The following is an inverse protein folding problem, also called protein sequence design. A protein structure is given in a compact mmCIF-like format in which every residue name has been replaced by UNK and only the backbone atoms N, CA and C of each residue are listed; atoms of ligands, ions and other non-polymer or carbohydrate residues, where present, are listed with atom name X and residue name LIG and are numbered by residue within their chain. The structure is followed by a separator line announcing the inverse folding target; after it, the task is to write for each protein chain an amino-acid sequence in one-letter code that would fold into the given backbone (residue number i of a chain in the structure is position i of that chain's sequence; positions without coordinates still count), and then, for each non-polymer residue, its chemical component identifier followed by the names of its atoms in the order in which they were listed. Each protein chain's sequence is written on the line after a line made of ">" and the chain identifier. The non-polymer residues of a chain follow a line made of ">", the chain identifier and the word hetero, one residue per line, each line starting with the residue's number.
data_IF_742574624084
#
_entry.id   IF_742574624084
#
_cell.length_a   1.000
_cell.length_b   1.000
_cell.length_c   1.000
_cell.angle_alpha   90.00
_cell.angle_beta   90.00
_cell.angle_gamma   90.00
#
_symmetry.space_group_name_H-M   'P 1'
#
loop_
_entity.id
_entity.type
_entity.pdbx_description
1 polymer ?
#
# COMPACT_ATOMS: atom_id res chain seq x y z
N UNK A 1 -7.60 -6.71 16.43
CA UNK A 1 -5.89 -5.87 16.52
C UNK A 1 -6.10 -4.38 16.02
N UNK A 2 -4.76 -3.86 16.71
CA UNK A 2 -4.88 -2.41 16.32
C UNK A 2 -3.49 -1.77 15.51
N UNK A 3 -3.99 -1.44 13.83
CA UNK A 3 -2.77 -1.80 12.99
C UNK A 3 -2.58 -0.03 12.80
N UNK A 4 -1.12 0.45 12.51
CA UNK A 4 -1.21 1.82 11.63
C UNK A 4 -2.32 2.77 11.06
N UNK A 5 -3.23 1.24 9.93
CA UNK A 5 -3.75 1.59 8.89
C UNK A 5 -5.01 1.97 9.95
N UNK A 6 -5.90 1.37 10.90
CA UNK A 6 -6.34 1.13 11.69
C UNK A 6 -6.71 3.07 12.63
N UNK A 7 -5.00 3.27 12.87
CA UNK A 7 -4.94 4.54 13.55
C UNK A 7 -5.47 5.66 12.27
N UNK A 8 -4.94 5.26 11.39
CA UNK A 8 -5.49 6.46 10.63
C UNK A 8 -6.47 6.72 9.56
N UNK A 9 -7.15 5.18 9.85
CA UNK A 9 -8.83 5.25 9.63
C UNK A 9 -9.68 6.28 10.72
N UNK A 10 -9.09 5.78 12.21
CA UNK A 10 -9.62 7.11 12.82
C UNK A 10 -8.91 8.60 12.56
N UNK A 11 -8.18 8.62 12.15
CA UNK A 11 -7.88 10.05 11.69
C UNK A 11 -8.19 10.54 10.73
N UNK A 12 -8.57 9.78 9.54
CA UNK A 12 -9.57 10.39 8.57
C UNK A 12 -10.71 10.92 8.99
N UNK A 13 -11.70 9.46 9.66
CA UNK A 13 -12.80 10.19 10.15
C UNK A 13 -12.67 11.56 11.31
N UNK A 14 -11.99 11.49 11.93
CA UNK A 14 -11.95 12.87 12.61
C UNK A 14 -11.61 13.72 12.54
N UNK A 15 -10.72 13.74 11.15
CA UNK A 15 -10.53 14.90 10.49
C UNK A 15 -11.88 15.24 9.02
N UNK A 16 -12.57 14.38 8.97
CA UNK A 16 -13.79 14.27 8.40
C UNK A 16 -14.93 15.16 9.36
N UNK A 17 -15.32 14.70 10.26
CA UNK A 17 -16.31 14.97 11.55
C UNK A 17 -15.88 16.68 11.68
N UNK A 18 -14.24 16.96 11.94
CA UNK A 18 -14.49 18.24 12.42
C UNK A 18 -13.91 19.43 11.21
N UNK A 19 -13.54 19.00 10.09
CA UNK A 19 -13.33 19.82 9.37
C UNK A 19 -14.14 19.87 7.70
N UNK A 20 -14.54 18.55 7.64
CA UNK A 20 -14.88 18.27 6.24
C UNK A 20 -16.34 18.36 5.86
N UNK A 21 -17.07 17.39 6.66
CA UNK A 21 -18.48 17.46 6.84
C UNK A 21 -19.19 19.01 6.22
N UNK A 22 -18.99 19.76 7.43
CA UNK A 22 -19.67 21.15 6.88
C UNK A 22 -19.40 21.71 5.65
N UNK A 23 -18.07 21.60 4.98
CA UNK A 23 -18.05 22.14 4.07
C UNK A 23 -18.29 20.98 2.95
N UNK A 24 -18.16 19.68 2.76
CA UNK A 24 -19.03 19.07 2.21
C UNK A 24 -20.68 19.45 1.83
N UNK A 25 -21.12 19.78 2.94
CA UNK A 25 -22.70 20.28 3.06
C UNK A 25 -22.79 21.23 2.71
N UNK A 26 -21.79 22.26 2.37
CA UNK A 26 -22.27 23.24 1.72
C UNK A 26 -22.46 23.10 -0.10
N UNK A 27 -21.70 22.08 -0.52
CA UNK A 27 -21.35 22.08 -1.85
C UNK A 27 -20.84 22.36 -2.92
N UNK A 28 -19.97 23.12 -2.30
CA UNK A 28 -18.97 24.06 -2.84
C UNK A 28 -17.53 23.38 -2.78
N UNK A 29 -16.93 22.84 -2.56
CA UNK A 29 -15.66 22.54 -2.43
C UNK A 29 -15.23 20.98 -2.92
N UNK A 30 -14.66 20.83 -3.93
CA UNK A 30 -13.80 19.79 -4.06
C UNK A 30 -12.90 18.71 -2.55
N UNK A 31 -12.87 17.91 -2.49
CA UNK A 31 -12.25 17.37 -1.54
C UNK A 31 -11.37 16.01 -2.41
N UNK A 32 -9.93 16.33 -1.81
CA UNK A 32 -9.31 15.19 -2.74
C UNK A 32 -8.34 14.54 -1.39
N UNK A 33 -8.95 13.35 -1.34
CA UNK A 33 -7.92 11.74 -0.49
C UNK A 33 -7.44 11.37 -1.54
N UNK A 34 -6.07 11.37 -1.09
CA UNK A 34 -4.88 10.18 -1.76
C UNK A 34 -4.35 9.92 -0.69
N UNK A 35 -3.97 8.32 -1.01
CA UNK A 35 -3.16 7.62 -0.36
C UNK A 35 -2.92 6.40 -1.32
N UNK A 36 -1.89 5.55 -0.75
CA UNK A 36 -1.32 4.62 -1.30
C UNK A 36 -2.24 3.40 -1.79
N UNK A 37 -1.90 2.59 -2.71
CA UNK A 37 -2.40 1.53 -2.79
C UNK A 37 -2.19 0.32 -2.19
N UNK A 38 -1.43 0.26 -1.36
CA UNK A 38 -0.99 -0.37 -0.19
C UNK A 38 -1.89 -0.13 1.16
N UNK A 39 -2.41 0.76 1.01
CA UNK A 39 -2.97 1.37 2.03
C UNK A 39 -3.96 0.14 2.58
N UNK A 40 -4.84 -0.19 3.95
CA UNK A 40 -5.60 -0.80 4.09
C UNK A 40 -6.71 -0.95 3.24
N UNK A 41 -7.68 -1.43 3.24
CA UNK A 41 -8.78 -1.63 2.45
C UNK A 41 -9.77 -0.96 2.86
N UNK A 42 -9.77 -0.89 3.96
CA UNK A 42 -10.95 0.74 4.99
C UNK A 42 -10.66 1.86 4.55
N UNK A 43 -9.79 1.65 3.92
CA UNK A 43 -9.60 3.12 3.65
C UNK A 43 -10.43 3.48 1.88
N UNK A 44 -9.73 2.84 1.21
CA UNK A 44 -10.99 2.67 -0.02
C UNK A 44 -11.89 2.20 0.19
N UNK A 45 -12.53 1.90 0.68
CA UNK A 45 -14.06 1.52 1.85
C UNK A 45 -14.42 2.78 2.06
N UNK A 46 -13.56 3.51 3.00
CA UNK A 46 -14.28 4.93 3.17
C UNK A 46 -14.07 5.68 2.11
N UNK A 47 -13.55 6.30 1.23
CA UNK A 47 -13.61 6.26 0.17
C UNK A 47 -14.70 6.27 -0.59
N UNK A 48 -14.52 4.76 -0.90
CA UNK A 48 -16.35 4.50 -1.98
C UNK A 48 -17.55 4.74 -0.72
N UNK A 49 -17.32 4.70 0.39
CA UNK A 49 -18.36 5.38 1.14
C UNK A 49 -18.88 6.89 0.57
N UNK A 50 -17.57 7.92 0.79
CA UNK A 50 -17.89 8.92 1.05
C UNK A 50 -18.03 9.88 -0.81
N UNK A 51 -17.61 8.95 -1.87
CA UNK A 51 -18.14 9.29 -3.00
C UNK A 51 -19.55 8.75 -3.14
N UNK A 52 -19.97 7.78 -2.59
CA UNK A 52 -21.80 7.18 -2.44
C UNK A 52 -22.45 8.59 -1.78
N UNK A 53 -21.70 9.09 -0.74
CA UNK A 53 -22.50 10.42 -0.07
C UNK A 53 -22.43 11.65 -0.94
N UNK A 54 -21.47 11.97 -1.14
CA UNK A 54 -20.78 13.39 -1.88
C UNK A 54 -21.03 13.58 -3.30
N UNK A 55 -21.08 12.29 -3.87
CA UNK A 55 -20.86 12.38 -5.15
C UNK A 55 -19.77 12.78 -5.86
N UNK A 56 -19.44 13.68 -6.90
CA UNK A 56 -18.58 14.56 -7.32
C UNK A 56 -17.16 15.32 -6.10
N UNK A 57 -17.66 15.39 -5.58
CA UNK A 57 -17.07 16.60 -4.46
C UNK A 57 -16.22 15.61 -3.41
N UNK A 58 -16.18 14.12 -4.16
CA UNK A 58 -15.11 13.48 -3.25
C UNK A 58 -14.37 12.52 -3.92
N UNK A 59 -13.52 12.78 -4.32
CA UNK A 59 -12.02 12.39 -4.95
C UNK A 59 -10.89 11.65 -4.36
N UNK A 60 -10.79 10.15 -4.71
CA UNK A 60 -9.83 9.67 -4.11
C UNK A 60 -9.09 9.25 -5.30
N UNK A 61 -7.68 9.36 -4.76
CA UNK A 61 -5.82 9.40 -5.60
C UNK A 61 -5.50 8.04 -5.18
N UNK A 62 -5.80 7.07 -6.06
CA UNK A 62 -4.42 5.97 -6.07
C UNK A 62 -2.98 5.52 -5.88
N UNK A 63 -2.02 6.12 -5.63
CA UNK A 63 -1.27 6.28 -5.98
C UNK A 63 0.24 4.95 -5.23
N UNK A 64 1.27 4.87 -5.86
CA UNK A 64 2.44 3.83 -5.82
C UNK A 64 2.84 4.80 -4.11
N UNK A 65 3.73 3.53 -3.99
CA UNK A 65 4.06 3.85 -2.20
C UNK A 65 5.06 4.88 -2.62
N UNK A 66 5.43 5.96 -1.62
CA UNK A 66 6.37 6.91 -2.04
C UNK A 66 5.95 8.22 -1.70
N UNK A 67 6.01 9.05 -0.69
CA UNK A 67 5.64 10.48 -0.56
C UNK A 67 5.45 11.24 -1.92
N UNK A 68 6.84 10.82 -2.54
CA UNK A 68 7.05 11.47 -3.76
C UNK A 68 6.17 11.25 -5.14
N UNK A 69 5.00 10.37 -5.14
CA UNK A 69 3.85 10.17 -5.50
C UNK A 69 2.90 11.00 -5.71
N UNK A 70 2.61 11.06 -3.94
CA UNK A 70 1.55 12.02 -3.42
C UNK A 70 1.82 13.15 -4.07
N UNK A 71 2.91 13.74 -3.37
CA UNK A 71 3.43 15.22 -3.78
C UNK A 71 3.65 15.57 -5.75
N UNK A 72 3.37 14.17 -6.31
CA UNK A 72 3.41 14.59 -7.54
C UNK A 72 2.11 14.56 -8.02
N UNK A 73 1.54 13.92 -7.48
CA UNK A 73 -0.38 14.35 -7.40
C UNK A 73 -0.63 15.60 -7.16
N UNK A 74 -0.53 16.29 -5.94
CA UNK A 74 -0.69 17.14 -5.30
C UNK A 74 -0.10 18.31 -6.62
N UNK A 75 1.44 18.68 -6.73
CA UNK A 75 1.48 19.39 -7.68
C UNK A 75 1.05 19.18 -8.45
N UNK A 76 0.36 18.47 -9.81
CA UNK A 76 -0.63 18.08 -10.78
C UNK A 76 -1.70 18.84 -10.68
N UNK A 77 -2.55 18.56 -9.47
CA UNK A 77 -3.36 19.35 -8.78
C UNK A 77 -3.39 21.19 -8.81
N UNK A 78 -2.60 21.16 -8.47
CA UNK A 78 -1.89 22.89 -7.72
C UNK A 78 -1.64 23.39 -9.14
N UNK A 79 -0.97 23.07 -10.03
CA UNK A 79 -0.08 23.91 -11.40
C UNK A 79 -1.85 23.49 -12.16
N UNK A 80 -2.61 22.80 -12.30
CA UNK A 80 -3.79 22.69 -12.78
C UNK A 80 -4.21 24.37 -12.16
N UNK A 81 -4.72 23.66 -10.82
CA UNK A 81 -5.99 24.94 -10.42
C UNK A 81 -5.01 26.74 -10.08
N UNK A 82 -3.72 26.83 -10.39
CA UNK A 82 -3.26 27.77 -10.35
C UNK A 82 -2.26 28.42 -11.82
N UNK A 83 -2.27 27.45 -12.61
CA UNK A 83 -1.55 28.11 -14.22
C UNK A 83 -2.75 27.66 -15.15
N UNK A 84 -3.53 26.55 -14.76
CA UNK A 84 -4.70 26.75 -15.97
C UNK A 84 -6.42 27.03 -15.70
N UNK A 85 -5.90 28.47 -15.86
CA UNK A 85 -7.64 28.67 -14.85
C UNK A 85 -8.58 28.41 -16.26
N UNK A 86 -8.64 28.65 -17.38
CA UNK A 86 -8.75 27.95 -18.41
C UNK A 86 -9.89 26.72 -18.77
N UNK A 87 -8.95 26.10 -18.08
CA UNK A 87 -9.24 24.71 -18.21
C UNK A 87 -10.29 24.02 -16.72
N UNK A 88 -11.83 23.44 -17.24
CA UNK A 88 -12.52 23.77 -16.46
C UNK A 88 -13.05 22.17 -15.61
N UNK A 89 -11.84 21.35 -15.98
CA UNK A 89 -11.87 19.49 -15.59
C UNK A 89 -10.02 19.75 -15.43
N UNK A 90 -9.65 18.69 -14.04
CA UNK A 90 -8.53 17.92 -14.45
C UNK A 90 -8.74 16.40 -15.00
N UNK A 91 -8.32 15.88 -15.75
CA UNK A 91 -8.52 14.58 -16.34
C UNK A 91 -6.88 14.15 -16.17
N UNK A 92 -6.71 13.09 -15.25
CA UNK A 92 -5.56 12.25 -15.24
C UNK A 92 -5.70 10.59 -14.49
N UNK A 93 -4.95 9.61 -14.77
CA UNK A 93 -5.09 8.14 -14.32
C UNK A 93 -4.41 8.21 -13.18
N UNK A 94 -5.23 7.67 -12.21
CA UNK A 94 -4.07 7.44 -10.80
C UNK A 94 -3.18 6.37 -11.22
N UNK A 95 -1.93 5.66 -9.82
CA UNK A 95 -1.40 4.54 -10.87
C UNK A 95 -2.34 3.41 -10.42
N UNK A 96 -3.43 3.19 -9.71
CA UNK A 96 -4.09 2.20 -10.23
C UNK A 96 -4.77 2.12 -11.43
N UNK A 97 -4.54 2.81 -12.27
CA UNK A 97 -5.57 3.11 -13.92
C UNK A 97 -6.57 3.93 -14.01
N UNK A 98 -7.11 3.65 -12.66
CA UNK A 98 -8.28 5.07 -12.49
C UNK A 98 -8.31 6.04 -13.05
N UNK A 99 -9.58 6.40 -14.21
CA UNK A 99 -9.45 7.82 -14.72
C UNK A 99 -10.25 8.74 -13.18
N UNK A 100 -8.84 9.89 -13.00
CA UNK A 100 -9.46 10.79 -12.38
C UNK A 100 -10.34 12.16 -12.70
N UNK A 101 -11.03 12.47 -12.57
CA UNK A 101 -11.72 13.69 -13.08
C UNK A 101 -11.59 14.82 -11.71
N UNK A 102 -11.31 15.89 -11.70
CA UNK A 102 -11.79 17.02 -10.58
C UNK A 102 -12.22 18.12 -11.43
N UNK A 103 -13.69 18.82 -11.43
CA UNK A 103 -14.03 19.86 -12.18
C UNK A 103 -13.61 21.09 -10.89
N UNK A 104 -13.33 21.79 -11.86
CA UNK A 104 -13.34 23.43 -11.40
C UNK A 104 -14.61 23.98 -10.46
N UNK A 105 -15.27 23.48 -10.09
CA UNK A 105 -16.51 23.81 -9.21
C UNK A 105 -15.79 24.06 -7.86
N UNK A 106 -15.53 25.24 -7.07
CA UNK A 106 -15.70 25.93 -6.12
C UNK A 106 -14.04 25.73 -5.82
N UNK A 107 -13.72 25.53 -4.28
CA UNK A 107 -13.13 25.60 -3.89
C UNK A 107 -12.26 24.16 -3.72
N UNK A 108 -11.07 23.98 -3.34
CA UNK A 108 -9.72 22.50 -3.62
C UNK A 108 -9.89 22.79 -2.02
N UNK A 109 -10.19 21.31 -1.43
CA UNK A 109 -9.03 20.79 -0.13
C UNK A 109 -8.40 19.61 -0.53
N UNK A 110 -7.36 19.46 -0.24
CA UNK A 110 -6.75 18.14 -0.10
C UNK A 110 -7.36 17.82 1.53
N UNK A 111 -7.55 16.69 1.45
CA UNK A 111 -7.76 16.26 2.95
C UNK A 111 -7.07 15.66 3.31
N UNK A 112 -5.97 14.44 2.33
CA UNK A 112 -5.34 13.89 3.20
C UNK A 112 -4.65 13.41 2.07
N UNK A 113 -3.03 13.48 2.06
CA UNK A 113 -2.14 12.26 1.17
C UNK A 113 -1.47 11.73 2.45
N UNK A 114 -1.62 10.66 2.09
CA UNK A 114 -1.64 9.27 3.42
C UNK A 114 -1.10 8.09 3.02
N UNK A 115 0.58 7.60 3.56
CA UNK A 115 0.88 6.57 3.48
C UNK A 115 0.66 5.43 4.76
N UNK A 116 0.78 4.00 3.95
CA UNK A 116 0.57 2.93 5.22
C UNK A 116 1.29 3.16 6.07
N UNK A 117 2.47 3.27 5.77
CA UNK A 117 3.89 3.64 6.83
C UNK A 117 4.09 4.58 7.60
N UNK A 118 2.78 5.48 7.94
CA UNK A 118 2.73 6.56 9.35
C UNK A 118 2.90 8.11 8.61
N UNK A 119 2.83 7.64 7.11
CA UNK A 119 3.40 9.04 6.78
C UNK A 119 2.15 10.28 6.61
N UNK A 120 1.50 11.31 6.50
CA UNK A 120 0.08 12.12 6.25
C UNK A 120 0.72 13.63 5.83
N UNK A 121 0.07 14.12 5.21
CA UNK A 121 -0.10 15.62 5.25
C UNK A 121 -1.36 15.68 5.08
N UNK A 122 -1.82 17.11 5.40
CA UNK A 122 -3.02 18.18 5.07
C UNK A 122 -2.86 18.83 4.42
N UNK A 123 -3.88 19.06 3.32
CA UNK A 123 -3.67 20.65 2.90
C UNK A 123 -4.85 21.62 3.21
N UNK A 124 -5.01 23.27 2.58
CA UNK A 124 -5.61 24.04 3.16
C UNK A 124 -6.88 24.30 2.28
N UNK A 125 -7.52 24.63 2.70
CA UNK A 125 -8.86 24.69 2.21
C UNK A 125 -8.82 25.89 1.00
N UNK A 126 -8.14 26.83 1.22
CA UNK A 126 -7.68 27.94 0.48
C UNK A 126 -5.87 27.59 0.39
N UNK A 127 -5.63 28.05 -1.09
CA UNK A 127 -4.28 28.36 -1.35
C UNK A 127 -3.39 29.35 -0.20
N UNK A 128 -2.63 28.71 0.54
CA UNK A 128 -1.66 29.57 0.94
C UNK A 128 -0.30 30.15 0.45
N UNK A 129 -0.10 31.69 -0.16
CA UNK A 129 1.24 32.24 -0.09
C UNK A 129 2.96 31.57 0.38
N UNK A 130 3.04 31.76 0.01
CA UNK A 130 4.49 31.32 0.41
C UNK A 130 5.56 32.57 0.61
N UNK A 131 6.62 32.98 1.33
CA UNK A 131 7.31 34.10 0.93
C UNK A 131 8.12 34.41 -0.13
N UNK A 132 7.81 32.85 -0.95
CA UNK A 132 8.83 33.24 -2.78
C UNK A 132 7.30 33.93 -3.28
N UNK A 133 6.50 33.76 -3.01
CA UNK A 133 5.42 34.16 -3.67
C UNK A 133 4.51 33.39 -4.25
N UNK A 134 4.90 31.96 -4.35
CA UNK A 134 4.39 30.67 -4.85
C UNK A 134 2.99 30.78 -4.09
N UNK A 135 1.59 29.96 -4.64
CA UNK A 135 0.72 29.15 -4.07
C UNK A 135 0.62 27.67 -3.38
N UNK A 136 0.74 27.37 -2.36
CA UNK A 136 0.99 26.23 -2.40
C UNK A 136 -1.13 25.53 -1.85
N UNK A 137 -1.55 24.41 -2.10
CA UNK A 137 -2.69 23.98 -1.50
C UNK A 137 -2.49 23.08 -0.29
N UNK A 138 -1.25 22.33 -0.19
CA UNK A 138 -0.77 21.63 0.92
C UNK A 138 0.42 21.45 0.82
N UNK A 139 1.72 21.20 2.44
CA UNK A 139 3.27 20.89 2.11
C UNK A 139 3.67 19.72 1.49
N UNK A 140 4.43 19.65 0.74
CA UNK A 140 4.74 18.67 0.29
C UNK A 140 5.66 17.42 1.13
N UNK A 141 5.56 17.26 2.59
CA UNK A 141 6.21 16.87 3.29
C UNK A 141 5.63 16.07 4.28
N UNK A 142 6.27 14.93 4.64
CA UNK A 142 5.84 14.46 5.70
C UNK A 142 5.29 15.25 7.15
N UNK A 143 4.26 15.60 7.50
CA UNK A 143 3.61 16.15 8.70
C UNK A 143 2.80 15.50 9.68
N UNK A 144 4.15 14.50 10.87
CA UNK A 144 3.30 14.11 11.83
C UNK A 144 2.19 14.77 12.75
N UNK A 145 2.79 16.15 13.24
CA UNK A 145 1.89 16.87 13.76
C UNK A 145 0.74 17.16 13.11
N UNK A 146 0.33 17.23 12.14
CA UNK A 146 -1.23 17.14 11.34
C UNK A 146 -2.17 17.00 11.57
N UNK A 147 -1.57 14.95 11.36
CA UNK A 147 -2.25 13.81 11.77
C UNK A 147 -2.80 13.62 13.55
N UNK A 148 -1.53 14.73 14.17
CA UNK A 148 -1.95 14.22 15.53
C UNK A 148 -2.87 15.51 15.84
N UNK A 149 -2.55 16.42 15.31
CA UNK A 149 -3.47 17.66 16.07
C UNK A 149 -5.14 17.18 15.91
N UNK A 150 -5.38 17.02 14.85
CA UNK A 150 -6.72 16.22 14.85
C UNK A 150 -7.63 15.41 15.95
N UNK A 151 -6.47 14.43 15.93
CA UNK A 151 -7.15 13.61 17.45
C UNK A 151 -6.71 13.98 18.60
N UNK A 152 -5.93 14.76 18.87
CA UNK A 152 -6.02 16.08 20.13
C UNK A 152 -7.26 16.96 20.25
N UNK A 153 -7.55 17.55 19.13
CA UNK A 153 -8.65 18.29 19.06
C UNK A 153 -10.16 17.34 19.22
N UNK A 154 -9.85 16.65 18.63
CA UNK A 154 -11.30 15.61 18.82
C UNK A 154 -11.27 14.81 20.59
N UNK A 155 -10.48 14.81 20.85
CA UNK A 155 -10.07 14.10 22.01
C UNK A 155 -10.69 15.02 23.16
N UNK A 156 -10.11 16.22 22.90
CA UNK A 156 -10.47 17.63 23.58
C UNK A 156 -11.94 17.69 23.86
N UNK A 157 -12.66 18.48 22.63
CA UNK A 157 -13.79 18.26 22.35
C UNK A 157 -14.82 17.33 22.89
N UNK A 158 -14.52 15.99 23.00
CA UNK A 158 -14.90 14.75 23.70
C UNK A 158 -15.11 15.04 24.87
N UNK A 159 -13.45 15.26 25.61
CA UNK A 159 -13.79 15.21 26.92
C UNK A 159 -14.63 16.93 27.74
N UNK A 160 -14.64 17.92 27.09
CA UNK A 160 -15.24 18.89 27.01
C UNK A 160 -17.09 19.03 26.97
N UNK A 161 -17.37 17.84 25.89
CA UNK A 161 -18.79 17.30 26.13
C UNK A 161 -19.45 16.68 27.20
N UNK A 162 -18.70 15.86 27.75
CA UNK A 162 -19.19 14.55 28.58
C UNK A 162 -19.48 15.09 30.02
N UNK A 163 -20.21 15.12 30.67
CA UNK A 163 -20.45 15.36 31.92
C UNK A 163 -19.49 13.87 32.28
N UNK A 164 -18.35 14.93 33.76
CA UNK A 164 -17.60 14.37 34.16
C UNK A 164 -17.64 12.92 34.86
N UNK A 165 -18.94 12.06 34.88
CA UNK A 165 -19.66 10.77 34.93
C UNK A 165 -20.20 10.14 33.78
N UNK A 166 -20.19 10.34 32.62
CA UNK A 166 -20.80 9.48 31.06
C UNK A 166 -20.03 10.14 30.22
N UNK A 167 -19.29 9.36 29.58
CA UNK A 167 -18.86 8.52 28.70
C UNK A 167 -17.44 9.02 28.01
N UNK A 168 -16.66 8.26 29.03
CA UNK A 168 -15.20 7.93 28.83
C UNK A 168 -15.52 6.80 27.21
N UNK A 169 -16.43 6.51 27.00
CA UNK A 169 -16.80 5.28 25.90
C UNK A 169 -16.04 5.90 24.34
N UNK A 170 -16.22 6.67 24.29
CA UNK A 170 -16.10 7.42 22.85
C UNK A 170 -14.47 7.53 23.17
N UNK A 171 -13.65 7.97 23.89
CA UNK A 171 -12.34 8.35 24.47
C UNK A 171 -11.98 6.97 24.20
N UNK A 172 -12.31 5.93 24.08
CA UNK A 172 -11.79 4.73 23.88
C UNK A 172 -11.57 3.96 21.90
N UNK A 173 -10.15 4.42 21.38
CA UNK A 173 -9.93 4.23 20.35
C UNK A 173 -10.62 3.26 19.25
N UNK A 174 -11.10 1.86 20.08
CA UNK A 174 -11.96 0.62 19.50
C UNK A 174 -13.38 0.87 19.31
N UNK A 175 -13.51 1.85 20.05
CA UNK A 175 -15.14 1.90 19.91
C UNK A 175 -15.32 3.11 19.13
N UNK A 176 -14.61 3.74 18.81
CA UNK A 176 -14.30 4.70 17.63
C UNK A 176 -14.43 3.82 16.44
N UNK A 177 -13.23 3.03 16.25
CA UNK A 177 -13.13 2.03 15.08
C UNK A 177 -14.26 1.59 15.26
N UNK A 178 -15.04 0.47 16.07
CA UNK A 178 -16.27 0.38 15.66
C UNK A 178 -17.52 1.02 15.18
N UNK A 179 -17.94 2.11 15.62
CA UNK A 179 -18.78 3.42 15.34
C UNK A 179 -18.30 3.54 13.15
N UNK A 180 -16.75 3.62 13.36
CA UNK A 180 -16.53 4.41 11.93
C UNK A 180 -17.03 2.99 11.06
N UNK A 181 -16.90 1.37 11.25
CA UNK A 181 -17.14 0.64 10.87
C UNK A 181 -18.95 0.20 10.76
N UNK A 182 -19.49 0.31 11.50
CA UNK A 182 -20.97 0.50 11.31
C UNK A 182 -21.72 1.66 11.07
N UNK A 183 -20.72 2.86 11.10
CA UNK A 183 -21.43 4.32 10.30
C UNK A 183 -21.29 4.17 8.93
N UNK A 184 -20.14 3.68 8.33
CA UNK A 184 -19.27 4.06 7.36
C UNK A 184 -19.77 2.54 6.21
N UNK A 185 -20.30 1.75 7.09
CA UNK A 185 -20.28 0.38 6.08
C UNK A 185 -19.31 -0.67 5.69
N UNK A 186 -17.85 -0.43 6.50
CA UNK A 186 -16.89 -0.98 6.19
C UNK A 186 -16.87 -2.48 6.59
N UNK A 187 -16.49 -2.98 5.34
CA UNK A 187 -16.01 -4.66 5.37
C UNK A 187 -15.25 -4.95 5.92
N UNK A 188 -13.90 -4.51 5.14
CA UNK A 188 -12.52 -5.04 5.96
C UNK A 188 -12.57 -4.54 7.64
N UNK A 189 -11.93 -6.07 8.13
CA UNK A 189 -11.51 -5.47 9.80
C UNK A 189 -11.07 -5.82 10.25
N UNK A 190 -9.87 -6.65 9.45
CA UNK A 190 -8.45 -7.24 9.53
C UNK A 190 -7.48 -6.69 8.45
N UNK A 191 -6.76 -6.04 9.03
CA UNK A 191 -5.53 -5.54 8.31
C UNK A 191 -3.85 -5.93 8.81
N UNK A 192 -3.33 -5.95 8.06
CA UNK A 192 -1.90 -6.68 8.65
C UNK A 192 -0.75 -6.24 7.55
N UNK A 193 0.37 -6.26 8.25
CA UNK A 193 1.74 -6.41 7.26
C UNK A 193 2.67 -7.15 8.23
N UNK A 194 2.80 -8.18 6.95
CA UNK A 194 3.61 -8.99 7.18
C UNK A 194 5.35 -9.12 6.47
N UNK A 195 6.22 -9.14 7.27
CA UNK A 195 7.78 -8.67 6.45
C UNK A 195 8.70 -10.24 6.52
N UNK A 196 8.82 -10.54 5.50
CA UNK A 196 9.66 -11.86 5.58
C UNK A 196 11.03 -11.24 5.70
N UNK A 197 11.88 -11.82 6.27
CA UNK A 197 13.26 -11.24 6.61
C UNK A 197 14.09 -13.00 6.12
N UNK A 198 15.53 -12.59 4.79
CA UNK A 198 16.26 -13.35 4.67
C UNK A 198 17.47 -13.34 6.21
N UNK A 199 17.27 -12.50 6.83
CA UNK A 199 18.79 -12.51 7.83
C UNK A 199 17.91 -11.67 9.40
N UNK A 200 18.90 -12.05 10.64
CA UNK A 200 18.66 -11.59 11.51
C UNK A 200 19.52 -10.39 12.03
N UNK A 201 19.36 -9.41 12.99
CA UNK A 201 19.97 -8.05 13.03
C UNK A 201 21.27 -8.52 13.15
N UNK A 202 21.50 -9.82 14.26
CA UNK A 202 22.94 -10.06 14.45
C UNK A 202 23.67 -11.02 12.85
N UNK A 203 22.98 -11.32 12.57
CA UNK A 203 23.53 -12.01 11.09
C UNK A 203 24.29 -10.81 10.38
N UNK A 204 23.04 -9.96 10.32
CA UNK A 204 23.79 -8.53 9.24
C UNK A 204 25.18 -7.79 10.27
N UNK A 205 25.27 -7.68 11.49
CA UNK A 205 26.61 -7.47 12.20
C UNK A 205 27.45 -7.84 11.68
N UNK A 206 27.67 -9.48 11.69
CA UNK A 206 29.01 -10.28 11.45
C UNK A 206 28.99 -9.82 9.54
N UNK A 207 27.65 -9.73 8.46
CA UNK A 207 27.79 -9.68 7.18
C UNK A 207 29.01 -8.40 6.98
N UNK A 208 28.70 -6.77 8.27
CA UNK A 208 29.08 -6.09 7.84
C UNK A 208 30.63 -6.24 8.38
N UNK A 209 30.82 -6.90 9.71
CA UNK A 209 32.41 -7.59 9.46
C UNK A 209 33.16 -7.94 9.19
N UNK A 210 32.38 -9.39 8.07
CA UNK A 210 33.20 -9.57 6.99
C UNK A 210 33.90 -8.63 5.94
N UNK A 211 32.55 -7.65 5.12
CA UNK A 211 33.63 -6.16 4.42
C UNK A 211 34.47 -5.90 4.56
N UNK A 212 35.54 -6.00 5.53
CA UNK A 212 36.73 -5.36 6.45
C UNK A 212 37.91 -6.32 6.47
N UNK A 213 37.19 -7.25 6.25
CA UNK A 213 38.55 -8.41 6.74
C UNK A 213 38.72 -9.69 5.62
N UNK A 214 37.58 -9.82 4.56
CA UNK A 214 37.33 -10.70 3.96
C UNK A 214 36.49 -10.52 2.73
N UNK A 215 36.47 -9.58 1.65
CA UNK A 215 35.88 -8.59 0.70
C UNK A 215 35.21 -9.77 -0.31
N UNK A 216 35.70 -10.85 -0.89
CA UNK A 216 35.59 -11.84 -2.11
C UNK A 216 34.32 -12.89 -1.12
N UNK A 217 34.67 -13.14 0.31
CA UNK A 217 33.54 -13.96 1.41
C UNK A 217 32.52 -13.14 1.20
N UNK A 218 32.37 -11.84 1.77
CA UNK A 218 31.70 -10.96 1.81
C UNK A 218 30.58 -10.76 0.52
N UNK A 219 30.95 -10.52 -0.45
CA UNK A 219 30.72 -10.38 -2.15
C UNK A 219 29.93 -11.47 -2.16
N UNK A 220 30.52 -12.73 -2.21
CA UNK A 220 29.86 -14.19 -2.46
C UNK A 220 28.35 -14.35 -1.58
N UNK A 221 28.46 -14.34 -0.30
CA UNK A 221 27.72 -14.27 0.93
C UNK A 221 26.55 -13.16 0.32
N UNK A 222 26.79 -12.01 0.46
CA UNK A 222 25.59 -10.37 -0.30
C UNK A 222 25.00 -11.12 -1.77
N UNK A 223 25.81 -11.49 -2.41
CA UNK A 223 25.39 -12.01 -3.78
C UNK A 223 23.97 -13.38 -3.90
N UNK A 224 24.13 -14.12 -2.54
CA UNK A 224 23.45 -15.25 -2.24
C UNK A 224 22.14 -15.03 -1.43
N UNK A 225 22.66 -13.71 -0.91
CA UNK A 225 21.13 -13.41 -0.27
C UNK A 225 20.49 -12.01 -1.24
N UNK A 226 20.87 -11.83 -2.32
CA UNK A 226 20.16 -10.78 -3.15
C UNK A 226 19.53 -12.59 -4.23
N UNK A 227 20.00 -12.99 -4.57
CA UNK A 227 19.96 -14.13 -5.47
C UNK A 227 18.84 -14.72 -4.68
N UNK A 228 18.38 -15.13 -3.55
CA UNK A 228 17.16 -15.54 -2.47
C UNK A 228 16.12 -14.71 -2.61
N UNK A 229 16.57 -13.17 -2.45
CA UNK A 229 14.92 -12.35 -2.81
C UNK A 229 14.91 -12.00 -3.75
N UNK A 230 15.33 -12.12 -4.66
CA UNK A 230 15.22 -12.09 -6.17
C UNK A 230 14.17 -12.78 -6.72
N UNK A 231 15.12 -14.41 -6.68
CA UNK A 231 13.69 -15.42 -6.82
C UNK A 231 12.10 -15.26 -6.84
N UNK A 232 12.01 -15.12 -5.67
CA UNK A 232 10.61 -14.78 -5.22
C UNK A 232 9.77 -13.63 -5.90
N UNK A 233 10.93 -12.29 -5.56
CA UNK A 233 10.52 -10.82 -6.03
C UNK A 233 10.44 -11.61 -7.56
N UNK A 234 11.10 -12.13 -8.16
CA UNK A 234 11.06 -11.97 -10.12
C UNK A 234 9.34 -13.23 -10.17
N UNK A 235 9.41 -14.07 -9.28
CA UNK A 235 8.56 -14.80 -9.10
C UNK A 235 6.51 -13.54 -9.19
N UNK A 236 6.85 -12.80 -8.50
CA UNK A 236 5.69 -12.01 -8.19
C UNK A 236 5.17 -11.16 -9.13
N UNK A 237 7.07 -10.04 -9.31
CA UNK A 237 6.89 -9.48 -10.43
C UNK A 237 6.63 -9.90 -12.05
N UNK A 238 7.13 -10.73 -12.27
CA UNK A 238 6.63 -11.34 -13.88
C UNK A 238 5.01 -12.13 -13.58
N UNK A 239 4.24 -12.40 -12.83
CA UNK A 239 3.50 -12.62 -12.94
C UNK A 239 2.68 -11.72 -13.05
N UNK A 240 2.58 -10.57 -12.01
CA UNK A 240 1.74 -9.41 -12.33
C UNK A 240 2.01 -8.56 -13.39
N UNK A 241 3.03 -8.26 -14.30
CA UNK A 241 3.41 -8.04 -15.57
C UNK A 241 2.67 -8.82 -16.45
N UNK A 242 3.10 -10.44 -16.20
CA UNK A 242 1.94 -10.82 -17.32
C UNK A 242 0.47 -11.29 -17.29
N UNK A 243 -0.28 -10.44 -16.19
CA UNK A 243 -1.71 -10.24 -15.93
C UNK A 243 -1.95 -8.84 -16.52
N UNK A 244 -1.31 -8.24 -16.26
CA UNK A 244 -1.14 -6.68 -16.86
C UNK A 244 -1.34 -6.62 -18.31
N UNK A 245 -0.41 -7.24 -19.08
CA UNK A 245 -0.32 -7.30 -20.64
C UNK A 245 -1.30 -8.34 -21.23
N UNK A 246 -1.63 -9.24 -20.67
CA UNK A 246 -2.58 -10.05 -21.06
C UNK A 246 -4.18 -10.07 -20.61
N UNK A 247 -4.89 -9.33 -19.88
CA UNK A 247 -5.58 -9.15 -19.27
C UNK A 247 -6.46 -10.12 -18.67
N UNK A 248 -7.73 -10.69 -18.74
CA UNK A 248 -8.33 -11.54 -18.15
C UNK A 248 -7.73 -12.78 -18.45
N UNK A 249 -7.09 -13.10 -19.85
CA UNK A 249 -6.35 -14.62 -20.31
C UNK A 249 -5.34 -14.21 -19.49
N UNK A 250 -4.33 -13.23 -19.27
CA UNK A 250 -3.15 -13.25 -18.04
C UNK A 250 -3.91 -13.77 -16.41
N UNK A 251 -4.85 -13.21 -16.29
CA UNK A 251 -5.36 -13.17 -15.27
C UNK A 251 -5.33 -15.06 -14.35
N UNK A 252 -6.17 -15.59 -15.52
CA UNK A 252 -6.56 -17.22 -15.92
C UNK A 252 -5.39 -17.99 -15.39
N UNK A 253 -4.30 -17.67 -16.40
CA UNK A 253 -3.02 -18.16 -16.12
C UNK A 253 -2.41 -17.90 -14.98
N UNK A 254 -2.87 -17.00 -14.25
CA UNK A 254 -1.39 -16.79 -13.07
C UNK A 254 -2.84 -17.36 -11.82
N UNK A 255 -3.84 -17.71 -11.99
CA UNK A 255 -4.75 -18.36 -11.30
C UNK A 255 -4.16 -19.78 -11.58
N UNK A 256 -3.98 -20.51 -12.45
CA UNK A 256 -3.27 -21.45 -12.86
C UNK A 256 -2.00 -21.97 -12.24
N UNK A 257 -1.56 -21.48 -12.55
CA UNK A 257 0.32 -21.00 -12.04
C UNK A 257 0.05 -21.08 -10.10
N UNK A 258 -0.62 -20.16 -9.44
CA UNK A 258 -0.53 -19.92 -8.38
C UNK A 258 -1.20 -21.63 -7.72
N UNK A 259 -2.06 -21.99 -8.39
CA UNK A 259 -2.92 -23.08 -8.00
C UNK A 259 -1.67 -24.57 -8.11
N UNK A 260 -1.04 -24.18 -8.80
CA UNK A 260 -0.10 -25.35 -9.10
C UNK A 260 1.24 -25.61 -8.02
N UNK A 261 1.85 -24.48 -8.15
CA UNK A 261 3.04 -24.00 -7.30
C UNK A 261 2.38 -23.95 -5.60
N UNK A 262 1.65 -23.57 -5.01
CA UNK A 262 0.65 -23.29 -4.07
C UNK A 262 -0.32 -24.36 -3.95
N UNK A 263 -0.91 -25.50 -3.60
CA UNK A 263 -1.74 -26.01 -4.44
C UNK A 263 -2.71 -26.50 -3.29
N UNK A 264 -2.30 -25.75 -2.17
CA UNK A 264 -3.01 -25.32 -0.55
C UNK A 264 -4.05 -24.40 -0.11
N UNK A 265 -3.65 -23.40 -1.42
CA UNK A 265 -4.32 -22.69 -1.19
C UNK A 265 -5.45 -22.47 -2.46
N UNK A 266 -5.49 -23.20 -3.01
CA UNK A 266 -6.13 -23.56 -5.01
C UNK A 266 -7.53 -22.79 -4.94
N UNK A 267 -8.38 -22.88 -3.87
CA UNK A 267 -9.49 -22.29 -3.47
C UNK A 267 -9.54 -20.50 -3.21
N UNK A 268 -8.26 -20.23 -2.95
CA UNK A 268 -8.24 -18.80 -2.79
C UNK A 268 -7.65 -18.55 -4.13
N UNK A 269 -6.38 -19.37 -4.84
CA UNK A 269 -6.11 -18.42 -6.04
C UNK A 269 -7.22 -18.42 -6.91
N UNK A 270 -8.37 -19.60 -7.03
CA UNK A 270 -8.92 -19.43 -8.17
C UNK A 270 -10.57 -17.85 -7.86
N UNK A 271 -10.32 -18.07 -6.58
CA UNK A 271 -11.24 -17.25 -6.43
C UNK A 271 -10.43 -15.21 -6.26
N UNK A 272 -9.31 -15.59 -7.16
CA UNK A 272 -8.75 -14.09 -7.46
C UNK A 272 -9.99 -12.88 -8.43
N UNK A 273 -10.11 -11.69 -8.30
CA UNK A 273 -10.63 -10.79 -8.62
C UNK A 273 -10.43 -9.75 -9.75
N UNK A 274 -9.24 -9.48 -9.26
CA UNK A 274 -8.33 -8.41 -9.83
C UNK A 274 -7.05 -8.46 -9.76
N UNK A 275 -5.56 -8.36 -10.34
CA UNK A 275 -4.27 -8.11 -10.10
C UNK A 275 -4.20 -6.84 -11.15
N UNK A 276 -3.50 -6.33 -10.01
CA UNK A 276 -2.35 -4.57 -10.28
C UNK A 276 -1.14 -5.21 -10.15
N UNK A 277 -0.37 -4.92 -11.28
CA UNK A 277 1.12 -4.49 -11.15
C UNK A 277 1.37 -3.30 -10.56
N UNK A 278 2.45 -3.50 -9.34
CA UNK A 278 3.04 -2.59 -8.53
C UNK A 278 4.38 -2.02 -9.71
N UNK A 279 3.94 -0.99 -9.28
CA UNK A 279 5.42 -0.32 -9.94
C UNK A 279 6.31 0.72 -8.63
N UNK A 280 7.19 0.99 -8.74
CA UNK A 280 7.91 2.73 -8.27
C UNK A 280 8.67 3.12 -9.33
N UNK A 281 8.84 4.53 -9.45
CA UNK A 281 9.38 5.02 -10.41
C UNK A 281 10.88 4.95 -9.76
N UNK A 282 11.64 4.89 -9.92
CA UNK A 282 13.17 4.44 -10.35
C UNK A 282 14.20 5.43 -11.62
N UNK A 283 14.58 6.87 -11.21
CA UNK A 283 15.13 7.83 -12.51
C UNK A 283 14.53 8.15 -13.35
N UNK A 284 13.28 8.36 -13.21
CA UNK A 284 11.92 8.79 -13.91
C UNK A 284 11.19 7.42 -14.80
N UNK A 285 11.75 6.50 -14.50
CA UNK A 285 11.29 5.30 -15.46
C UNK A 285 10.61 4.15 -14.56
N UNK A 286 9.45 3.79 -14.36
CA UNK A 286 8.72 2.76 -14.28
C UNK A 286 9.12 1.26 -13.65
N UNK A 287 9.54 1.00 -13.02
CA UNK A 287 9.70 -0.48 -12.65
C UNK A 287 9.05 -1.59 -11.77
N UNK A 288 9.23 -2.41 -12.27
CA UNK A 288 7.96 -3.71 -11.58
C UNK A 288 8.17 -3.91 -9.75
N UNK A 289 7.20 -3.61 -9.25
CA UNK A 289 7.77 -3.48 -7.34
C UNK A 289 7.25 -4.57 -6.62
N UNK A 290 5.97 -5.03 -7.69
CA UNK A 290 5.15 -6.47 -6.58
C UNK A 290 4.11 -6.65 -7.64
N UNK A 291 2.66 -7.32 -6.38
CA UNK A 291 2.01 -7.37 -7.37
C UNK A 291 0.51 -7.26 -5.93
N UNK A 292 -0.55 -6.82 -6.45
CA UNK A 292 -1.61 -6.27 -5.40
C UNK A 292 -3.01 -7.25 -6.11
N UNK A 293 -3.28 -8.40 -5.42
CA UNK A 293 -4.92 -9.23 -5.26
C UNK A 293 -5.94 -9.21 -4.95
N UNK A 294 -6.33 -8.94 -5.37
CA UNK A 294 -8.12 -9.24 -4.95
C UNK A 294 -8.82 -10.30 -4.67
N UNK A 295 -9.90 -10.74 -3.85
CA UNK A 295 -10.29 -11.69 -3.44
C UNK A 295 -11.88 -11.78 -3.53
N UNK A 296 -12.65 -12.43 -4.09
CA UNK A 296 -14.08 -12.68 -4.06
C UNK A 296 -14.32 -13.45 -2.54
N UNK A 297 -13.66 -14.37 -1.54
CA UNK A 297 -13.56 -14.57 -0.78
C UNK A 297 -12.27 -15.74 -0.39
N UNK A 298 -12.26 -16.33 0.96
CA UNK A 298 -11.58 -17.36 1.58
C UNK A 298 -10.55 -16.13 2.60
N UNK A 299 -9.33 -16.64 3.05
CA UNK A 299 -9.43 -16.42 4.53
C UNK A 299 -8.33 -14.73 3.86
N UNK A 300 -8.78 -14.34 3.11
CA UNK A 300 -7.66 -12.61 2.38
C UNK A 300 -9.23 -12.31 1.37
N UNK A 301 -9.68 -10.81 1.70
CA UNK A 301 -10.30 -10.00 0.74
C UNK A 301 -8.90 -9.23 -0.11
N UNK A 302 -7.31 -9.16 0.02
CA UNK A 302 -6.73 -8.55 -0.63
C UNK A 302 -5.31 -9.24 0.13
N UNK A 303 -4.10 -9.30 -0.45
CA UNK A 303 -2.72 -9.68 -0.82
C UNK A 303 -2.08 -8.43 -1.20
N UNK A 304 -1.26 -7.76 -0.94
CA UNK A 304 -0.41 -6.90 -2.09
C UNK A 304 0.74 -7.57 -1.16
N UNK A 305 1.94 -8.23 -2.13
CA UNK A 305 3.47 -8.26 -2.09
C UNK A 305 3.98 -7.05 -2.97
N UNK A 306 4.85 -6.66 -1.61
CA UNK A 306 5.63 -5.89 -2.63
C UNK A 306 7.12 -6.25 -1.97
N UNK A 307 8.00 -5.93 -3.22
CA UNK A 307 9.36 -6.78 -3.13
C UNK A 307 10.10 -6.18 -2.67
N UNK A 308 11.19 -6.13 -1.86
CA UNK A 308 12.04 -5.17 -1.52
C UNK A 308 13.57 -4.88 -2.76
N UNK A 309 13.57 -3.71 -2.79
CA UNK A 309 14.66 -3.46 -3.95
C UNK A 309 15.75 -2.78 -3.36
N UNK A 310 15.80 -2.70 -1.76
CA UNK A 310 16.67 -1.62 -1.42
C UNK A 310 17.33 -2.05 -0.12
N UNK A 311 16.80 -2.95 0.37
CA UNK A 311 17.89 -3.60 1.35
C UNK A 311 17.74 -5.43 1.32
N UNK A 312 18.54 -5.82 1.46
CA UNK A 312 19.01 -7.38 1.33
C UNK A 312 18.30 -8.34 2.02
N UNK A 313 18.07 -7.41 3.36
CA UNK A 313 17.68 -8.59 4.74
C UNK A 313 16.06 -8.48 4.69
N UNK A 314 15.10 -7.58 3.98
CA UNK A 314 13.94 -7.80 3.87
C UNK A 314 13.89 -8.75 2.31
N UNK A 315 13.06 -9.66 2.08
CA UNK A 315 12.49 -9.76 1.01
C UNK A 315 11.43 -9.25 -0.01
N UNK A 316 10.39 -9.69 0.84
CA UNK A 316 9.03 -9.23 0.52
C UNK A 316 8.24 -8.80 2.01
N UNK A 317 7.29 -7.65 1.37
CA UNK A 317 6.79 -6.84 2.41
C UNK A 317 4.96 -7.14 1.92
N UNK A 318 4.42 -8.11 2.62
CA UNK A 318 3.20 -8.41 2.90
C UNK A 318 1.93 -7.76 3.16
N UNK A 319 1.00 -7.00 3.00
CA UNK A 319 0.14 -6.82 2.99
C UNK A 319 -1.69 -7.08 2.87
N UNK A 320 -1.97 -7.19 3.81
CA UNK A 320 -3.20 -8.35 3.54
C UNK A 320 -4.29 -7.41 4.62
N UNK A 321 -5.56 -8.21 3.88
CA UNK A 321 -6.66 -7.43 4.52
C UNK A 321 -7.75 -8.41 4.34
N UNK A 322 -8.72 -8.89 5.57
CA UNK A 322 -9.83 -9.67 5.63
C UNK A 322 -10.64 -9.23 6.51
N UNK A 323 -12.16 -10.15 5.90
CA UNK A 323 -13.30 -9.49 6.53
C UNK A 323 -13.88 -9.90 8.04
N UNK A 324 -12.34 -10.28 8.47
CA UNK A 324 -12.87 -10.95 10.05
C UNK A 324 -12.97 -11.94 10.19
N UNK A 325 -13.39 -12.86 9.41
CA UNK A 325 -13.94 -14.37 9.65
C UNK A 325 -12.94 -15.46 9.35
N UNK A 326 -11.66 -14.28 9.34
CA UNK A 326 -10.44 -15.36 9.47
C UNK A 326 -9.67 -15.27 10.48
N UNK A 327 -8.93 -16.25 10.98
CA UNK A 327 -8.12 -16.09 12.35
C UNK A 327 -6.72 -15.54 11.80
N UNK A 328 -5.91 -14.58 13.17
CA UNK A 328 -4.64 -14.30 12.78
C UNK A 328 -3.92 -15.73 12.60
N UNK A 329 -4.14 -16.46 13.46
CA UNK A 329 -3.05 -17.87 13.37
C UNK A 329 -2.86 -18.28 11.80
N UNK A 330 -4.80 -18.28 10.96
CA UNK A 330 -4.43 -18.75 9.79
C UNK A 330 -4.01 -18.04 9.02
N UNK A 331 -4.18 -16.71 8.97
CA UNK A 331 -3.12 -15.56 8.15
C UNK A 331 -1.42 -15.87 7.95
N UNK A 332 -1.24 -15.95 9.63
CA UNK A 332 0.52 -16.34 9.27
C UNK A 332 0.40 -17.35 8.64
N UNK A 333 0.06 -18.65 8.95
CA UNK A 333 0.53 -19.71 8.52
C UNK A 333 0.23 -19.83 6.54
N UNK A 334 -0.44 -19.07 5.87
CA UNK A 334 -0.75 -18.86 4.99
C UNK A 334 0.18 -18.13 4.38
N UNK A 335 0.64 -16.84 5.06
CA UNK A 335 2.25 -16.36 4.37
C UNK A 335 3.14 -17.11 5.00
N UNK A 336 3.42 -17.48 5.81
CA UNK A 336 4.66 -18.66 6.12
C UNK A 336 4.81 -19.74 5.03
N UNK A 337 3.58 -20.40 4.50
CA UNK A 337 3.40 -21.53 3.74
C UNK A 337 4.24 -20.84 2.24
N UNK A 338 3.91 -20.16 1.82
CA UNK A 338 4.01 -19.10 0.32
C UNK A 338 5.34 -18.76 -0.07
N UNK A 339 5.64 -18.21 1.90
CA UNK A 339 7.29 -17.62 2.05
C UNK A 339 8.00 -18.90 1.44
N UNK A 340 7.75 -20.34 2.49
CA UNK A 340 8.52 -21.41 2.29
C UNK A 340 8.44 -22.25 1.19
N UNK A 341 7.52 -21.93 0.37
CA UNK A 341 7.59 -22.44 -1.18
C UNK A 341 8.14 -22.15 -1.64
N UNK A 342 8.31 -20.20 -2.07
CA UNK A 342 8.67 -19.86 -3.06
C UNK A 342 10.06 -19.48 -2.95
N UNK A 343 10.48 -19.31 -1.33
CA UNK A 343 11.90 -19.44 -1.50
C UNK A 343 12.86 -20.45 -1.75
N UNK A 344 12.34 -21.68 -1.48
CA UNK A 344 12.74 -23.05 -1.82
C UNK A 344 12.94 -23.51 -2.79
N UNK A 345 11.94 -22.78 -3.74
CA UNK A 345 11.62 -23.29 -5.41
C UNK A 345 12.43 -22.27 -6.19
N UNK A 346 12.70 -23.02 -7.55
CA UNK A 346 13.27 -21.97 -8.57
C UNK A 346 12.04 -21.31 -9.18
N UNK A 347 11.93 -19.91 -8.83
CA UNK A 347 11.24 -19.26 -9.65
C UNK A 347 11.30 -19.02 -10.97
N UNK A 348 12.31 -18.94 -11.57
CA UNK A 348 12.74 -18.96 -13.27
C UNK A 348 12.14 -20.37 -13.52
N UNK A 349 12.53 -21.11 -13.44
CA UNK A 349 12.05 -22.10 -13.88
C UNK A 349 10.65 -22.70 -13.92
N UNK A 350 9.70 -22.38 -12.90
CA UNK A 350 8.49 -22.10 -13.07
C UNK A 350 7.97 -21.19 -14.21
N UNK A 351 8.68 -20.31 -14.26
CA UNK A 351 7.87 -18.87 -14.85
C UNK A 351 8.61 -19.48 -16.40
N UNK A 352 9.60 -19.77 -17.28
CA UNK A 352 9.92 -20.67 -18.24
C UNK A 352 9.00 -21.95 -18.24
N UNK A 353 8.92 -22.32 -17.52
CA UNK A 353 7.82 -23.49 -17.42
C UNK A 353 6.22 -23.42 -18.17
N UNK A 354 5.70 -22.11 -17.89
CA UNK A 354 4.57 -21.82 -17.90
C UNK A 354 4.67 -20.58 -18.87
N UNK A 355 5.86 -20.14 -20.28
CA UNK A 355 5.85 -19.03 -20.49
C UNK A 355 6.26 -17.54 -20.39
N UNK A 356 6.18 -17.45 -19.06
CA UNK A 356 6.67 -16.09 -18.71
C UNK A 356 7.84 -15.98 -18.80
N UNK A 357 7.93 -14.27 -19.48
CA UNK A 357 9.32 -13.44 -19.28
C UNK A 357 9.55 -13.11 -18.04
N UNK A 358 10.67 -13.64 -17.71
CA UNK A 358 11.37 -13.07 -16.31
C UNK A 358 11.14 -11.71 -16.69
N UNK A 359 10.92 -10.86 -15.23
CA UNK A 359 11.41 -9.27 -14.94
C UNK A 359 12.74 -8.87 -14.56
N UNK A 360 13.35 -9.85 -13.45
CA UNK A 360 14.67 -9.87 -12.93
C UNK A 360 15.72 -10.96 -13.78
N UNK A 361 16.49 -10.29 -14.34
CA UNK A 361 17.25 -11.37 -15.31
C UNK A 361 18.10 -12.21 -14.30
N UNK A 362 18.51 -13.24 -14.86
CA UNK A 362 19.42 -14.20 -13.87
C UNK A 362 20.65 -14.78 -14.75
N UNK A 363 22.11 -14.07 -14.26
CA UNK A 363 22.87 -14.89 -14.99
C UNK A 363 22.81 -16.25 -15.21
N UNK A 364 23.86 -16.62 -16.69
CA UNK A 364 23.88 -17.33 -16.87
C UNK A 364 25.28 -18.42 -16.11
N UNK A 365 26.07 -17.88 -15.55
CA UNK A 365 26.57 -18.12 -14.53
C UNK A 365 25.93 -18.23 -12.40
N UNK A 366 24.71 -17.88 -12.78
CA UNK A 366 24.24 -17.50 -11.78
C UNK A 366 23.13 -18.93 -10.65
N UNK A 367 22.83 -19.76 -11.90
CA UNK A 367 22.05 -20.62 -11.45
C UNK A 367 22.65 -21.55 -10.62
N UNK A 368 23.92 -22.20 -10.81
CA UNK A 368 24.58 -22.83 -9.40
C UNK A 368 24.49 -22.02 -8.15
N UNK A 369 24.44 -21.05 -8.35
CA UNK A 369 24.97 -20.01 -7.13
C UNK A 369 23.11 -19.71 -6.29
N UNK A 370 22.21 -20.35 -6.97
CA UNK A 370 20.87 -19.46 -6.69
C UNK A 370 20.46 -20.92 -6.05
N UNK A 371 20.90 -22.14 -6.87
CA UNK A 371 20.73 -23.29 -6.42
C UNK A 371 21.03 -23.65 -4.74
N UNK A 372 22.60 -23.52 -4.76
CA UNK A 372 22.93 -23.17 -3.75
C UNK A 372 22.17 -22.23 -2.74
N UNK A 373 21.63 -21.50 -2.86
CA UNK A 373 21.32 -20.06 -1.98
C UNK A 373 19.62 -20.95 -1.61
N UNK A 374 18.86 -21.66 -2.25
CA UNK A 374 17.58 -22.43 -2.23
C UNK A 374 17.43 -23.25 -1.08
N UNK A 375 18.95 -24.09 -0.68
CA UNK A 375 19.20 -24.80 0.52
C UNK A 375 19.11 -24.65 1.34
N UNK A 376 19.87 -23.44 1.11
CA UNK A 376 19.67 -23.05 3.10
C UNK A 376 18.78 -21.94 3.35
N UNK A 377 17.73 -22.12 3.20
CA UNK A 377 16.76 -21.20 3.53
C UNK A 377 16.14 -21.25 4.97
N UNK A 378 16.89 -20.06 5.85
CA UNK A 378 16.15 -19.67 6.92
C UNK A 378 15.03 -18.34 7.07
N UNK A 379 13.86 -18.51 7.56
CA UNK A 379 12.83 -17.24 7.13
C UNK A 379 12.47 -16.76 8.29
N UNK A 380 12.10 -15.56 8.58
CA UNK A 380 11.65 -14.57 9.79
C UNK A 380 11.15 -14.09 9.79
N UNK A 381 9.33 -14.33 10.12
CA UNK A 381 8.59 -13.43 10.28
C UNK A 381 8.60 -12.98 11.52
#
# INVERSE_FOLDING_TARGET
>A
MFTPNKGFLCLMEIDYRLFVEEILEQGDTNVINAHTIVSGDTWKEFDAYMMKKHGDLWTSVLLLVGFKNIAWAINKIADWHFNEPNSNQLIFSDHAGNTIVINRKGKLYIFRGSEESGGTLTGYRQPIPLITGDLVVASPEKAALDGFSGLLAYMSQTFCKSDYQMNHHNMIILNLLKEIHEKRELMSKFDGRIDVRLATTNKISKLNALQNTNIDQYRKIVRSYELRRDNPNNFWQSIARYAKLNGDAGLAKVKEILSEVIPEHKDLWENITGMFNMEEIIEGVAVPAGCNMNFSGGILTRLAVRCSNTDPVYATKNYLDSDGNTSVAEIANFIKLISEKLFRTDCYDILAKHGIESVIPLGADEKDLLNEALQDVELYN
#
